data_IF_692324553577
#
_entry.id   IF_692324553577
#
_cell.length_a   1.000
_cell.length_b   1.000
_cell.length_c   1.000
_cell.angle_alpha   90.00
_cell.angle_beta   90.00
_cell.angle_gamma   90.00
#
_symmetry.space_group_name_H-M   'P 1'
#
loop_
_entity.id
_entity.type
_entity.pdbx_description
1 polymer ?
#
# COMPACT_ATOMS: atom_id res chain seq x y z
N UNK A 1 0.16 15.25 -13.40
CA UNK A 1 -0.86 14.56 -13.90
C UNK A 1 -1.18 13.15 -12.48
N UNK A 2 -2.93 13.09 -12.60
CA UNK A 2 -3.13 12.74 -11.49
C UNK A 2 -2.95 11.59 -10.43
N UNK A 3 -2.99 12.04 -9.33
CA UNK A 3 -2.56 11.07 -8.51
C UNK A 3 -3.55 10.51 -7.99
N UNK A 4 -3.32 9.07 -8.75
CA UNK A 4 -4.23 8.06 -8.68
C UNK A 4 -5.03 7.57 -7.64
N UNK A 5 -4.34 7.25 -6.07
CA UNK A 5 -4.47 6.51 -5.27
C UNK A 5 -3.50 6.69 -3.91
N UNK A 6 -2.69 7.30 -3.41
CA UNK A 6 -2.35 8.52 -2.84
C UNK A 6 -1.05 9.79 -3.09
N UNK A 7 -1.12 10.68 -2.58
CA UNK A 7 -0.48 12.16 -2.47
C UNK A 7 0.85 11.25 -1.37
N UNK A 8 2.15 11.18 -2.33
CA UNK A 8 2.87 10.49 -1.39
C UNK A 8 3.41 12.04 -0.26
N UNK A 9 3.51 13.10 -0.61
CA UNK A 9 3.68 14.21 0.42
C UNK A 9 2.73 14.14 1.44
N UNK A 10 1.28 13.80 1.36
CA UNK A 10 0.75 13.68 2.59
C UNK A 10 1.11 12.26 3.44
N UNK A 11 1.29 11.62 2.68
CA UNK A 11 1.83 10.33 3.54
C UNK A 11 3.03 10.94 4.27
N UNK A 12 4.09 11.48 3.72
CA UNK A 12 5.23 11.87 4.44
C UNK A 12 5.14 12.45 5.28
N UNK A 13 3.97 13.81 5.05
CA UNK A 13 3.71 14.30 6.10
C UNK A 13 3.01 13.92 7.61
N UNK A 14 2.35 12.86 7.13
CA UNK A 14 1.78 12.13 8.25
C UNK A 14 2.65 11.19 9.18
N UNK A 15 3.84 10.46 8.40
CA UNK A 15 4.31 9.79 9.07
C UNK A 15 5.73 10.67 9.79
N UNK A 16 6.04 11.85 9.10
CA UNK A 16 7.32 12.53 9.88
C UNK A 16 7.24 13.32 10.53
N UNK A 17 5.56 14.16 9.95
CA UNK A 17 5.43 15.75 10.68
C UNK A 17 4.57 15.69 11.73
N UNK A 18 3.59 14.98 11.68
CA UNK A 18 2.07 14.61 12.35
C UNK A 18 2.58 13.41 13.69
N UNK A 19 2.83 11.94 13.32
CA UNK A 19 3.27 11.37 13.89
C UNK A 19 5.03 11.08 14.58
N UNK A 20 5.39 11.66 13.58
CA UNK A 20 6.59 12.14 14.32
C UNK A 20 7.57 10.60 14.18
N UNK A 21 7.26 9.91 13.15
CA UNK A 21 7.59 8.43 13.25
C UNK A 21 9.21 8.15 13.31
N UNK A 22 10.27 9.11 13.67
CA UNK A 22 11.72 9.30 13.82
C UNK A 22 11.81 9.01 15.30
N UNK A 23 10.80 9.48 16.07
CA UNK A 23 10.89 8.97 17.50
C UNK A 23 10.87 7.97 17.82
N UNK A 24 10.14 7.17 16.93
CA UNK A 24 10.04 5.44 17.41
C UNK A 24 11.38 4.98 17.51
N UNK A 25 12.23 5.51 16.05
CA UNK A 25 13.24 4.67 15.64
C UNK A 25 14.41 4.46 17.04
N UNK A 26 14.22 5.31 18.03
CA UNK A 26 14.85 5.65 19.42
C UNK A 26 14.83 4.44 20.37
N UNK A 27 13.85 3.76 20.10
CA UNK A 27 13.40 2.51 20.77
C UNK A 27 14.69 1.22 20.67
N UNK A 28 14.84 0.41 20.85
CA UNK A 28 15.62 -1.00 20.45
C UNK A 28 15.02 -1.81 19.89
N UNK A 29 13.50 -1.99 19.74
CA UNK A 29 12.65 -2.80 19.13
C UNK A 29 12.46 -2.55 17.48
N UNK A 30 13.09 -1.04 17.33
CA UNK A 30 12.93 -0.44 16.46
C UNK A 30 14.10 0.35 15.32
N UNK A 31 15.44 -0.48 15.78
CA UNK A 31 16.65 -0.13 15.71
C UNK A 31 17.37 -0.24 14.31
N UNK A 32 16.57 -1.26 13.98
CA UNK A 32 16.92 -2.00 12.11
C UNK A 32 16.16 -0.90 11.17
N UNK A 33 14.80 -0.06 11.70
CA UNK A 33 14.22 0.65 10.87
C UNK A 33 15.27 2.14 10.74
N UNK A 34 14.84 2.58 9.69
CA UNK A 34 15.35 4.15 9.67
C UNK A 34 14.73 4.84 8.74
N UNK A 35 14.69 6.14 8.67
CA UNK A 35 14.23 7.15 7.70
C UNK A 35 13.79 6.41 6.02
N UNK A 36 15.12 6.16 5.73
CA UNK A 36 15.20 5.64 4.62
C UNK A 36 14.64 4.63 3.90
N UNK A 37 14.22 3.74 4.72
CA UNK A 37 13.98 2.20 4.58
C UNK A 37 12.24 2.57 4.24
N UNK A 38 11.83 3.46 5.52
CA UNK A 38 10.18 3.89 5.11
C UNK A 38 9.71 4.70 4.11
N UNK A 39 11.01 5.42 3.11
CA UNK A 39 10.93 6.28 1.90
C UNK A 39 10.67 5.52 1.16
N UNK A 40 11.71 4.13 1.08
CA UNK A 40 11.41 3.38 -0.01
C UNK A 40 10.26 2.29 0.20
N UNK A 41 9.79 1.73 1.46
CA UNK A 41 8.53 1.07 1.52
C UNK A 41 7.61 1.67 0.76
N UNK A 42 7.17 2.99 0.93
CA UNK A 42 6.29 3.97 0.48
C UNK A 42 6.33 3.80 -0.55
N UNK A 43 7.27 3.84 -1.14
CA UNK A 43 7.60 3.98 -2.92
C UNK A 43 7.34 3.24 -3.06
N UNK A 44 7.93 1.80 -2.97
CA UNK A 44 7.76 0.30 -3.76
C UNK A 44 5.93 -0.13 -3.52
N UNK A 45 5.63 0.31 -2.32
CA UNK A 45 3.80 0.02 -2.31
C UNK A 45 3.19 1.03 -2.99
N UNK A 46 3.71 1.96 -3.27
CA UNK A 46 2.84 3.32 -4.16
C UNK A 46 2.72 2.57 -5.66
N UNK A 47 4.03 2.67 -6.32
CA UNK A 47 4.15 1.35 -7.23
C UNK A 47 3.70 0.22 -7.53
N UNK A 48 3.54 -0.87 -6.29
CA UNK A 48 2.73 -2.05 -6.61
C UNK A 48 1.23 -1.58 -6.52
N UNK A 49 0.18 -1.01 -5.95
CA UNK A 49 -0.56 0.02 -5.60
C UNK A 49 -1.66 0.21 -6.69
N UNK A 50 -0.24 0.77 -7.56
CA UNK A 50 -1.09 2.03 -9.33
C UNK A 50 -1.07 0.73 -10.13
N UNK A 51 -0.08 -0.46 -9.77
CA UNK A 51 0.36 -1.52 -10.87
C UNK A 51 -0.57 -2.39 -11.40
N UNK A 52 -0.71 -3.46 -9.97
CA UNK A 52 -1.11 -4.37 -9.57
C UNK A 52 -2.38 -4.02 -8.55
N UNK A 53 -2.57 -3.18 -8.04
CA UNK A 53 -4.06 -3.32 -7.04
C UNK A 53 -5.30 -2.29 -7.86
N UNK A 54 -4.57 -1.31 -8.46
CA UNK A 54 -5.61 -0.22 -9.21
C UNK A 54 -6.56 -1.12 -9.97
N UNK A 55 -5.57 -1.95 -10.90
CA UNK A 55 -6.46 -2.93 -12.59
C UNK A 55 -7.18 -3.58 -11.54
N UNK A 56 -7.00 -4.27 -10.80
CA UNK A 56 -8.31 -5.37 -9.90
C UNK A 56 -9.29 -4.58 -9.52
N UNK A 57 -8.91 -3.50 -9.48
CA UNK A 57 -10.59 -2.67 -8.93
C UNK A 57 -11.74 -2.69 -10.24
N UNK A 58 -11.44 -2.33 -11.46
CA UNK A 58 -12.67 -2.45 -12.65
C UNK A 58 -12.32 -3.70 -12.25
N UNK A 59 -11.84 -4.49 -12.47
CA UNK A 59 -12.14 -6.07 -12.51
C UNK A 59 -13.20 -6.64 -12.02
N UNK A 60 -12.61 -6.53 -9.99
CA UNK A 60 -13.52 -6.56 -9.09
C UNK A 60 -14.68 -6.49 -8.87
N UNK A 61 -15.33 -5.08 -9.36
CA UNK A 61 -16.33 -4.28 -9.54
C UNK A 61 -17.40 -5.17 -10.41
N UNK A 62 -16.81 -5.67 -11.98
CA UNK A 62 -17.19 -6.33 -13.00
C UNK A 62 -18.08 -7.53 -12.90
N UNK A 63 -16.75 -8.47 -12.01
CA UNK A 63 -16.98 -9.96 -11.73
C UNK A 63 -17.70 -10.35 -10.51
N UNK A 64 -17.12 -9.46 -9.45
CA UNK A 64 -17.30 -9.74 -7.68
C UNK A 64 -17.26 -10.82 -8.04
N UNK A 65 -16.89 -11.26 -6.71
CA UNK A 65 -16.85 -12.80 -5.77
C UNK A 65 -18.04 -13.91 -6.40
N UNK A 66 -17.35 -15.15 -6.51
CA UNK A 66 -18.42 -16.10 -7.71
C UNK A 66 -18.19 -17.23 -6.13
N UNK A 67 -19.76 -17.49 -5.79
CA UNK A 67 -19.67 -19.09 -4.78
C UNK A 67 -20.67 -20.02 -6.07
N UNK A 68 -18.86 -21.35 -5.65
CA UNK A 68 -18.94 -22.19 -6.27
C UNK A 68 -18.70 -23.38 -4.82
N UNK A 69 -20.10 -24.36 -4.90
CA UNK A 69 -20.02 -25.76 -3.78
C UNK A 69 -18.87 -25.16 -2.66
N UNK A 70 -19.49 -24.35 -1.77
CA UNK A 70 -18.45 -23.85 -0.42
C UNK A 70 -17.87 -23.01 -0.57
N UNK A 71 -17.03 -23.19 -2.24
CA UNK A 71 -15.76 -22.21 -1.60
C UNK A 71 -16.27 -20.80 -2.61
N UNK A 72 -15.41 -19.62 -2.27
CA UNK A 72 -15.48 -18.24 -2.60
C UNK A 72 -13.92 -18.54 -3.72
N UNK A 73 -14.53 -17.89 -5.13
CA UNK A 73 -13.52 -17.56 -6.11
C UNK A 73 -13.39 -16.32 -5.96
N UNK A 74 -12.70 -15.51 -6.16
CA UNK A 74 -11.86 -14.39 -6.39
C UNK A 74 -11.29 -14.40 -7.74
N UNK A 75 -11.45 -13.42 -8.68
CA UNK A 75 -10.61 -13.22 -9.61
C UNK A 75 -9.28 -12.58 -9.70
N UNK A 76 -8.07 -13.17 -9.05
CA UNK A 76 -7.16 -12.17 -9.33
C UNK A 76 -6.43 -12.63 -10.48
N UNK A 77 -6.22 -11.21 -10.70
CA UNK A 77 -5.31 -11.74 -12.66
C UNK A 77 -4.02 -12.42 -12.23
N UNK A 78 -3.85 -13.09 -12.93
CA UNK A 78 -2.84 -14.23 -13.02
C UNK A 78 -1.77 -13.40 -13.92
N UNK A 79 -0.57 -13.06 -13.39
CA UNK A 79 0.69 -12.31 -14.17
C UNK A 79 1.53 -13.42 -14.37
#
# INVERSE_FOLDING_TARGET
MAQVIADRRDVDFVLFEQIEVDQFLKYEKYEELNRKMFELIVSEVRTFAVKEILPTYAEGDREGVKFDRGKMLFFMIEH
#
